data_IF_557684334607
#
_entry.id   IF_557684334607
#
_cell.length_a   1.000
_cell.length_b   1.000
_cell.length_c   1.000
_cell.angle_alpha   90.00
_cell.angle_beta   90.00
_cell.angle_gamma   90.00
#
_symmetry.space_group_name_H-M   'P 1'
#
loop_
_entity.id
_entity.type
_entity.pdbx_description
1 polymer ?
2 non-polymer ?
3 water ?
#
# COMPACT_ATOMS: atom_id res chain seq x y z
N UNK A 1 25.97 1.66 19.99
CA UNK A 1 25.47 0.81 18.91
C UNK A 1 24.13 0.16 19.27
N UNK A 2 23.21 0.16 18.32
CA UNK A 2 21.87 -0.38 18.51
C UNK A 2 21.81 -1.70 19.26
N UNK A 3 20.78 -1.85 20.10
CA UNK A 3 20.55 -3.08 20.86
C UNK A 3 19.57 -3.94 20.08
N UNK A 4 19.05 -3.40 18.98
CA UNK A 4 18.09 -4.10 18.15
C UNK A 4 18.75 -5.27 17.43
N UNK A 5 17.94 -6.15 16.84
CA UNK A 5 18.39 -7.32 16.07
C UNK A 5 18.77 -6.91 14.66
N UNK A 6 19.74 -7.59 14.08
CA UNK A 6 20.20 -7.29 12.72
C UNK A 6 19.04 -7.16 11.73
N UNK A 7 18.08 -8.11 11.77
CA UNK A 7 16.93 -8.12 10.87
C UNK A 7 16.08 -6.85 11.01
N UNK A 8 15.93 -6.38 12.24
CA UNK A 8 15.17 -5.15 12.49
C UNK A 8 15.97 -3.94 12.01
N UNK A 9 17.24 -3.85 12.43
CA UNK A 9 18.10 -2.76 12.01
C UNK A 9 18.13 -2.66 10.48
N UNK A 10 18.31 -3.80 9.83
CA UNK A 10 18.35 -3.88 8.37
C UNK A 10 17.01 -3.46 7.76
N UNK A 11 15.95 -3.54 8.55
CA UNK A 11 14.61 -3.14 8.11
C UNK A 11 14.55 -1.63 8.11
N UNK A 12 15.16 -1.04 9.14
CA UNK A 12 15.24 0.41 9.30
C UNK A 12 16.01 1.04 8.15
N UNK A 13 17.15 0.43 7.82
CA UNK A 13 17.98 0.94 6.75
C UNK A 13 17.24 0.93 5.44
N UNK A 14 16.46 -0.13 5.22
CA UNK A 14 15.67 -0.31 4.01
C UNK A 14 14.62 0.78 3.81
N UNK A 15 13.76 0.98 4.82
CA UNK A 15 12.69 1.96 4.71
C UNK A 15 13.12 3.41 4.78
N UNK A 16 14.40 3.63 5.13
CA UNK A 16 14.91 5.00 5.24
C UNK A 16 16.01 5.31 4.23
N UNK A 17 16.10 4.50 3.18
CA UNK A 17 17.10 4.68 2.13
C UNK A 17 16.74 5.86 1.23
N UNK A 18 17.58 6.89 1.25
CA UNK A 18 17.36 8.08 0.42
C UNK A 18 17.43 7.74 -1.06
N UNK A 19 18.43 6.96 -1.43
CA UNK A 19 18.64 6.53 -2.81
C UNK A 19 17.33 5.97 -3.36
N UNK A 20 16.68 5.13 -2.56
CA UNK A 20 15.41 4.52 -2.95
C UNK A 20 14.38 5.61 -3.26
N UNK A 21 14.43 6.70 -2.50
CA UNK A 21 13.52 7.81 -2.71
C UNK A 21 13.79 8.50 -4.06
N UNK A 22 15.06 8.78 -4.33
CA UNK A 22 15.45 9.41 -5.58
C UNK A 22 15.22 8.46 -6.76
N UNK A 23 15.31 7.17 -6.48
CA UNK A 23 15.12 6.15 -7.53
C UNK A 23 13.65 6.10 -7.96
N UNK A 24 12.76 6.01 -6.98
CA UNK A 24 11.31 5.99 -7.24
C UNK A 24 10.87 7.26 -7.97
N UNK A 25 11.57 8.37 -7.70
CA UNK A 25 11.25 9.65 -8.33
C UNK A 25 11.72 9.69 -9.77
N UNK A 26 13.02 9.51 -9.98
CA UNK A 26 13.60 9.48 -11.31
C UNK A 26 12.83 8.48 -12.18
N UNK A 27 12.45 7.36 -11.58
CA UNK A 27 11.69 6.34 -12.30
C UNK A 27 10.36 6.92 -12.76
N UNK A 28 9.91 7.96 -12.04
CA UNK A 28 8.66 8.64 -12.36
C UNK A 28 8.91 9.72 -13.39
N UNK A 29 10.16 9.85 -13.82
CA UNK A 29 10.56 10.87 -14.80
C UNK A 29 10.61 12.25 -14.17
N UNK A 30 10.60 12.29 -12.84
CA UNK A 30 10.67 13.55 -12.10
C UNK A 30 12.07 14.12 -12.14
N UNK A 31 12.18 15.39 -12.52
CA UNK A 31 13.48 16.06 -12.58
C UNK A 31 13.97 16.38 -11.17
N UNK A 32 15.00 15.66 -10.73
CA UNK A 32 15.56 15.86 -9.39
C UNK A 32 16.34 17.16 -9.24
N UNK A 33 16.60 17.82 -10.36
CA UNK A 33 17.32 19.10 -10.34
C UNK A 33 16.33 20.23 -10.07
N UNK A 34 15.14 20.10 -10.64
CA UNK A 34 14.07 21.08 -10.49
C UNK A 34 13.27 20.77 -9.23
N UNK A 35 13.14 19.49 -8.92
CA UNK A 35 12.36 19.08 -7.75
C UNK A 35 13.13 18.08 -6.90
N UNK A 36 14.18 18.54 -6.20
CA UNK A 36 14.92 17.62 -5.33
C UNK A 36 14.01 17.15 -4.18
N UNK A 37 14.39 16.05 -3.54
CA UNK A 37 13.63 15.47 -2.43
C UNK A 37 13.18 16.52 -1.41
N UNK A 38 14.14 17.25 -0.87
CA UNK A 38 13.87 18.26 0.13
C UNK A 38 12.81 19.25 -0.27
N UNK A 39 12.70 19.52 -1.57
CA UNK A 39 11.74 20.50 -2.07
C UNK A 39 10.28 20.03 -1.99
N UNK A 40 10.09 18.71 -1.90
CA UNK A 40 8.75 18.14 -1.81
C UNK A 40 7.89 18.74 -0.69
N UNK A 41 6.63 19.01 -0.99
CA UNK A 41 5.73 19.61 -0.01
C UNK A 41 4.34 18.97 -0.01
N UNK A 42 3.70 18.93 1.16
CA UNK A 42 2.36 18.36 1.29
C UNK A 42 1.35 19.22 0.53
N UNK A 43 1.40 20.53 0.76
CA UNK A 43 0.50 21.46 0.07
C UNK A 43 0.62 21.26 -1.43
N UNK A 44 1.86 21.20 -1.92
CA UNK A 44 2.14 21.01 -3.33
C UNK A 44 1.48 19.74 -3.86
N UNK A 45 1.54 18.68 -3.07
CA UNK A 45 0.94 17.41 -3.46
C UNK A 45 -0.59 17.46 -3.45
N UNK A 46 -1.15 18.28 -2.55
CA UNK A 46 -2.60 18.49 -2.47
C UNK A 46 -3.06 19.18 -3.75
N UNK A 47 -2.40 20.29 -4.08
CA UNK A 47 -2.72 21.06 -5.26
C UNK A 47 -2.70 20.19 -6.51
N UNK A 48 -1.69 19.32 -6.60
CA UNK A 48 -1.55 18.42 -7.73
C UNK A 48 -2.73 17.46 -7.82
N UNK A 49 -3.17 16.95 -6.68
CA UNK A 49 -4.32 16.06 -6.65
C UNK A 49 -5.50 16.79 -7.24
N UNK A 50 -5.66 18.04 -6.80
CA UNK A 50 -6.78 18.88 -7.24
C UNK A 50 -6.80 19.07 -8.75
N UNK A 51 -5.63 19.31 -9.31
CA UNK A 51 -5.49 19.48 -10.75
C UNK A 51 -5.93 18.20 -11.45
N UNK A 52 -5.46 17.06 -10.93
CA UNK A 52 -5.82 15.78 -11.51
C UNK A 52 -7.32 15.53 -11.48
N UNK A 53 -7.98 15.97 -10.41
CA UNK A 53 -9.44 15.84 -10.30
C UNK A 53 -10.13 16.72 -11.33
N UNK A 54 -9.56 17.89 -11.60
CA UNK A 54 -10.13 18.80 -12.59
C UNK A 54 -10.01 18.15 -13.97
N UNK A 55 -8.92 17.41 -14.19
CA UNK A 55 -8.72 16.72 -15.47
C UNK A 55 -9.77 15.63 -15.63
N UNK A 56 -10.00 14.86 -14.57
CA UNK A 56 -11.00 13.82 -14.61
C UNK A 56 -12.33 14.45 -15.05
N UNK A 57 -12.77 15.45 -14.29
CA UNK A 57 -14.00 16.17 -14.61
C UNK A 57 -14.00 16.69 -16.05
N UNK A 58 -12.87 17.25 -16.46
CA UNK A 58 -12.72 17.77 -17.82
C UNK A 58 -12.87 16.62 -18.81
N UNK A 59 -12.17 15.53 -18.54
CA UNK A 59 -12.19 14.33 -19.37
C UNK A 59 -13.60 13.75 -19.45
N UNK A 60 -14.29 13.73 -18.31
CA UNK A 60 -15.64 13.19 -18.24
C UNK A 60 -16.66 14.06 -18.96
N UNK A 61 -16.45 15.37 -18.89
CA UNK A 61 -17.36 16.33 -19.52
C UNK A 61 -17.15 16.34 -21.02
N UNK A 62 -15.89 16.30 -21.42
CA UNK A 62 -15.51 16.35 -22.82
C UNK A 62 -15.04 17.77 -23.11
N UNK A 63 -14.11 18.25 -22.29
CA UNK A 63 -13.57 19.58 -22.43
C UNK A 63 -12.99 19.80 -23.82
N UNK A 64 -13.26 20.96 -24.38
CA UNK A 64 -12.81 21.29 -25.73
C UNK A 64 -11.34 21.68 -25.80
N UNK A 65 -10.47 20.71 -25.52
CA UNK A 65 -9.01 20.90 -25.57
C UNK A 65 -8.55 22.25 -25.01
N UNK A 66 -7.26 22.53 -25.10
CA UNK A 66 -6.74 23.77 -24.57
C UNK A 66 -6.94 23.78 -23.04
N UNK A 67 -8.17 23.54 -22.61
CA UNK A 67 -8.50 23.45 -21.20
C UNK A 67 -7.89 22.17 -20.65
N UNK A 68 -7.76 21.16 -21.51
CA UNK A 68 -7.15 19.89 -21.14
C UNK A 68 -5.64 20.08 -21.25
N UNK A 69 -5.24 21.06 -22.04
CA UNK A 69 -3.83 21.38 -22.25
C UNK A 69 -3.34 22.26 -21.10
N UNK A 70 -4.14 23.27 -20.75
CA UNK A 70 -3.82 24.19 -19.66
C UNK A 70 -3.74 23.45 -18.33
N UNK A 71 -4.55 22.40 -18.19
CA UNK A 71 -4.53 21.60 -16.97
C UNK A 71 -3.27 20.74 -16.95
N UNK A 72 -2.87 20.28 -18.14
CA UNK A 72 -1.67 19.46 -18.27
C UNK A 72 -0.43 20.29 -17.92
N UNK A 73 -0.34 21.50 -18.47
CA UNK A 73 0.76 22.40 -18.17
C UNK A 73 0.80 22.63 -16.65
N UNK A 74 -0.37 22.90 -16.08
CA UNK A 74 -0.47 23.17 -14.64
C UNK A 74 0.10 22.05 -13.79
N UNK A 75 -0.22 20.80 -14.12
CA UNK A 75 0.27 19.67 -13.35
C UNK A 75 1.79 19.54 -13.47
N UNK A 76 2.30 19.72 -14.68
CA UNK A 76 3.74 19.61 -14.92
C UNK A 76 4.51 20.82 -14.40
N UNK A 77 3.78 21.86 -14.01
CA UNK A 77 4.42 23.03 -13.42
C UNK A 77 4.62 22.73 -11.94
N UNK A 78 3.61 22.08 -11.36
CA UNK A 78 3.63 21.66 -9.97
C UNK A 78 4.63 20.51 -9.78
N UNK A 79 4.58 19.55 -10.69
CA UNK A 79 5.47 18.39 -10.62
C UNK A 79 6.41 18.42 -11.81
N UNK A 80 7.62 18.96 -11.61
CA UNK A 80 8.67 19.10 -12.62
C UNK A 80 9.20 17.78 -13.14
N UNK A 81 8.97 17.52 -14.41
CA UNK A 81 9.42 16.31 -15.07
C UNK A 81 10.49 16.68 -16.08
N UNK A 82 11.25 15.69 -16.55
CA UNK A 82 12.25 15.93 -17.57
C UNK A 82 11.98 15.02 -18.77
N UNK A 83 11.46 15.62 -19.83
CA UNK A 83 11.12 14.88 -21.04
C UNK A 83 12.17 15.15 -22.11
N UNK A 84 12.77 16.34 -22.04
CA UNK A 84 13.77 16.75 -23.01
C UNK A 84 13.10 17.28 -24.26
N UNK A 85 12.45 16.38 -24.99
CA UNK A 85 11.75 16.74 -26.21
C UNK A 85 10.50 15.88 -26.39
N UNK A 86 9.77 16.13 -27.48
CA UNK A 86 8.53 15.42 -27.77
C UNK A 86 7.38 15.98 -26.94
N UNK A 87 7.71 16.85 -26.00
CA UNK A 87 6.70 17.48 -25.15
C UNK A 87 6.11 16.50 -24.14
N UNK A 88 5.65 17.02 -23.00
CA UNK A 88 5.05 16.20 -21.94
C UNK A 88 3.78 15.51 -22.44
N UNK A 89 3.46 14.36 -21.84
CA UNK A 89 2.24 13.64 -22.22
C UNK A 89 0.99 14.40 -21.81
N UNK A 90 0.00 14.43 -22.69
CA UNK A 90 -1.24 15.12 -22.40
C UNK A 90 -2.12 14.26 -21.51
N UNK A 91 -2.55 14.80 -20.37
CA UNK A 91 -3.43 14.09 -19.44
C UNK A 91 -4.85 14.29 -19.94
N UNK A 92 -5.30 13.40 -20.82
CA UNK A 92 -6.60 13.53 -21.45
C UNK A 92 -7.46 12.27 -21.36
N UNK A 93 -7.18 11.41 -20.40
CA UNK A 93 -7.94 10.18 -20.23
C UNK A 93 -7.86 9.62 -18.82
N UNK A 94 -8.68 8.61 -18.54
CA UNK A 94 -8.70 7.99 -17.23
C UNK A 94 -7.36 7.38 -16.91
N UNK A 95 -6.83 6.62 -17.86
CA UNK A 95 -5.55 5.95 -17.69
C UNK A 95 -4.46 6.90 -17.19
N UNK A 96 -4.35 8.05 -17.83
CA UNK A 96 -3.33 9.04 -17.48
C UNK A 96 -3.46 9.61 -16.06
N UNK A 97 -4.66 10.08 -15.70
CA UNK A 97 -4.86 10.65 -14.36
C UNK A 97 -4.71 9.59 -13.27
N UNK A 98 -5.01 8.34 -13.63
CA UNK A 98 -4.90 7.20 -12.73
C UNK A 98 -3.45 6.97 -12.33
N UNK A 99 -2.58 6.92 -13.32
CA UNK A 99 -1.16 6.70 -13.10
C UNK A 99 -0.55 7.90 -12.38
N UNK A 100 -0.84 9.09 -12.87
CA UNK A 100 -0.34 10.32 -12.26
C UNK A 100 -0.75 10.43 -10.79
N UNK A 101 -1.90 9.86 -10.46
CA UNK A 101 -2.42 9.89 -9.09
C UNK A 101 -1.71 8.88 -8.21
N UNK A 102 -1.42 7.70 -8.76
CA UNK A 102 -0.72 6.65 -8.02
C UNK A 102 0.65 7.18 -7.61
N UNK A 103 1.25 7.99 -8.49
CA UNK A 103 2.56 8.55 -8.22
C UNK A 103 2.52 9.58 -7.09
N UNK A 104 1.47 10.40 -7.06
CA UNK A 104 1.32 11.43 -6.04
C UNK A 104 1.13 10.77 -4.67
N UNK A 105 0.46 9.62 -4.67
CA UNK A 105 0.26 8.83 -3.44
C UNK A 105 1.63 8.42 -2.92
N UNK A 106 2.44 7.84 -3.81
CA UNK A 106 3.79 7.40 -3.49
C UNK A 106 4.65 8.61 -3.06
N UNK A 107 4.71 9.63 -3.91
CA UNK A 107 5.48 10.84 -3.59
C UNK A 107 5.14 11.38 -2.19
N UNK A 108 3.88 11.25 -1.81
CA UNK A 108 3.39 11.73 -0.51
C UNK A 108 4.10 11.00 0.62
N UNK A 109 4.13 9.67 0.53
CA UNK A 109 4.76 8.84 1.54
C UNK A 109 6.27 9.09 1.60
N UNK A 110 6.86 9.45 0.47
CA UNK A 110 8.29 9.75 0.41
C UNK A 110 8.60 11.04 1.17
N UNK A 111 7.71 12.03 1.05
CA UNK A 111 7.88 13.30 1.75
C UNK A 111 7.77 13.03 3.25
N UNK A 112 6.80 12.21 3.61
CA UNK A 112 6.59 11.83 5.00
C UNK A 112 7.87 11.23 5.57
N UNK A 113 8.47 10.32 4.80
CA UNK A 113 9.68 9.62 5.23
C UNK A 113 10.91 10.51 5.24
N UNK A 114 11.11 11.30 4.18
CA UNK A 114 12.25 12.20 4.11
C UNK A 114 12.13 13.28 5.18
N UNK A 115 10.90 13.71 5.43
CA UNK A 115 10.66 14.74 6.44
C UNK A 115 10.95 14.19 7.82
N UNK A 116 10.88 12.87 7.95
CA UNK A 116 11.17 12.20 9.22
C UNK A 116 12.67 11.95 9.32
N UNK A 117 13.21 11.32 8.28
CA UNK A 117 14.63 11.01 8.23
C UNK A 117 15.49 12.27 8.36
N UNK A 118 14.85 13.45 8.31
CA UNK A 118 15.59 14.70 8.42
C UNK A 118 15.15 15.55 9.60
N UNK A 119 14.08 15.13 10.27
CA UNK A 119 13.56 15.84 11.43
C UNK A 119 14.07 15.25 12.72
N UNK A 120 14.00 16.04 13.80
CA UNK A 120 14.44 15.61 15.11
C UNK A 120 15.90 15.92 15.42
N UNK A 121 16.35 15.51 16.60
CA UNK A 121 17.72 15.73 17.03
C UNK A 121 18.67 14.79 16.30
N UNK A 122 19.47 15.34 15.40
CA UNK A 122 20.42 14.54 14.62
C UNK A 122 21.80 14.52 15.29
N UNK A 123 21.81 14.46 16.63
CA UNK A 123 23.04 14.44 17.39
C UNK A 123 23.91 13.21 17.12
N UNK A 124 24.82 12.90 18.04
CA UNK A 124 25.72 11.76 17.86
C UNK A 124 25.81 10.87 19.10
N UNK A 125 24.81 10.95 19.97
CA UNK A 125 24.78 10.14 21.18
C UNK A 125 24.31 8.74 20.83
N UNK A 126 23.10 8.66 20.30
CA UNK A 126 22.52 7.37 19.89
C UNK A 126 22.87 7.14 18.42
N UNK A 127 22.99 5.86 18.05
CA UNK A 127 23.30 5.52 16.67
C UNK A 127 22.06 5.64 15.78
N UNK A 128 22.27 6.11 14.53
CA UNK A 128 21.27 6.36 13.48
C UNK A 128 20.13 5.35 13.45
N UNK A 129 20.46 4.07 13.61
CA UNK A 129 19.45 3.03 13.58
C UNK A 129 18.44 3.17 14.71
N UNK A 130 18.93 3.40 15.92
CA UNK A 130 18.06 3.57 17.09
C UNK A 130 17.16 4.79 16.95
N UNK A 131 17.77 5.93 16.62
CA UNK A 131 17.03 7.16 16.45
C UNK A 131 15.85 6.93 15.50
N UNK A 132 16.18 6.58 14.25
CA UNK A 132 15.17 6.32 13.23
C UNK A 132 14.09 5.33 13.68
N UNK A 133 14.50 4.24 14.32
CA UNK A 133 13.55 3.26 14.82
C UNK A 133 12.46 3.94 15.64
N UNK A 134 12.87 4.84 16.53
CA UNK A 134 11.96 5.57 17.38
C UNK A 134 10.98 6.41 16.56
N UNK A 135 11.48 7.06 15.53
CA UNK A 135 10.66 7.91 14.68
C UNK A 135 9.44 7.19 14.14
N UNK A 136 9.54 5.86 14.04
CA UNK A 136 8.47 5.03 13.49
C UNK A 136 7.25 4.88 14.41
N UNK A 137 7.47 5.01 15.72
CA UNK A 137 6.39 4.87 16.70
C UNK A 137 5.76 3.49 16.54
N UNK A 138 6.60 2.48 16.32
CA UNK A 138 6.11 1.12 16.12
C UNK A 138 7.00 0.11 16.83
N UNK A 139 6.38 -0.86 17.49
CA UNK A 139 7.13 -1.92 18.16
C UNK A 139 7.43 -3.01 17.14
N UNK A 140 8.70 -3.24 16.86
CA UNK A 140 9.11 -4.24 15.88
C UNK A 140 9.91 -5.38 16.48
N UNK A 141 9.28 -6.54 16.59
CA UNK A 141 9.92 -7.73 17.12
C UNK A 141 10.06 -8.79 16.02
N UNK A 142 11.17 -9.52 16.03
CA UNK A 142 11.39 -10.57 15.04
C UNK A 142 10.63 -11.81 15.47
N UNK A 143 9.97 -12.47 14.51
CA UNK A 143 9.25 -13.70 14.79
C UNK A 143 10.16 -14.88 14.39
N UNK A 144 10.40 -15.78 15.34
CA UNK A 144 11.28 -16.93 15.11
C UNK A 144 10.88 -17.78 13.91
N UNK A 145 11.87 -18.16 13.11
CA UNK A 145 11.63 -18.99 11.92
C UNK A 145 10.87 -20.26 12.26
N UNK A 146 11.31 -20.95 13.30
CA UNK A 146 10.70 -22.20 13.75
C UNK A 146 9.66 -21.98 14.84
N UNK A 147 8.59 -21.26 14.51
CA UNK A 147 7.53 -20.99 15.47
C UNK A 147 6.18 -21.19 14.81
N UNK A 148 5.15 -21.47 15.62
CA UNK A 148 3.81 -21.68 15.11
C UNK A 148 3.38 -20.48 14.28
N UNK A 149 3.65 -19.30 14.81
CA UNK A 149 3.33 -18.06 14.10
C UNK A 149 3.96 -18.07 12.71
N UNK A 150 5.28 -18.24 12.66
CA UNK A 150 6.00 -18.28 11.39
C UNK A 150 5.46 -19.38 10.48
N UNK A 151 5.24 -20.56 11.06
CA UNK A 151 4.71 -21.70 10.32
C UNK A 151 3.41 -21.31 9.62
N UNK A 152 2.51 -20.67 10.36
CA UNK A 152 1.23 -20.21 9.84
C UNK A 152 1.44 -19.25 8.67
N UNK A 153 2.18 -18.18 8.94
CA UNK A 153 2.45 -17.14 7.96
C UNK A 153 3.04 -17.68 6.66
N UNK A 154 4.07 -18.52 6.79
CA UNK A 154 4.71 -19.08 5.61
C UNK A 154 3.75 -19.91 4.78
N UNK A 155 2.82 -20.59 5.46
CA UNK A 155 1.81 -21.42 4.81
C UNK A 155 0.81 -20.54 4.06
N UNK A 156 0.52 -19.39 4.66
CA UNK A 156 -0.39 -18.41 4.08
C UNK A 156 0.23 -17.85 2.80
N UNK A 157 1.53 -17.59 2.84
CA UNK A 157 2.25 -17.04 1.70
C UNK A 157 2.43 -18.06 0.58
N UNK A 158 2.70 -19.30 0.98
CA UNK A 158 2.93 -20.39 0.04
C UNK A 158 1.66 -20.81 -0.68
N UNK A 159 0.59 -20.99 0.07
CA UNK A 159 -0.70 -21.43 -0.48
C UNK A 159 -1.36 -20.40 -1.42
N UNK A 160 -1.45 -19.15 -0.97
CA UNK A 160 -2.09 -18.10 -1.75
C UNK A 160 -1.23 -17.57 -2.92
N UNK A 161 -0.10 -18.21 -3.16
CA UNK A 161 0.77 -17.87 -4.28
C UNK A 161 0.63 -19.01 -5.29
N UNK A 162 0.34 -18.68 -6.55
CA UNK A 162 0.09 -19.69 -7.58
C UNK A 162 1.11 -19.86 -8.71
N UNK A 163 0.59 -20.19 -9.90
CA UNK A 163 1.41 -20.43 -11.09
C UNK A 163 0.88 -19.71 -12.33
N UNK A 164 -0.40 -19.32 -12.30
CA UNK A 164 -1.01 -18.62 -13.42
C UNK A 164 -0.45 -17.20 -13.56
N UNK A 165 0.36 -16.83 -12.57
CA UNK A 165 1.02 -15.53 -12.54
C UNK A 165 2.43 -15.78 -12.01
N UNK A 166 2.86 -17.04 -12.13
CA UNK A 166 4.17 -17.45 -11.66
C UNK A 166 5.29 -16.77 -12.43
N UNK A 167 5.27 -15.44 -12.43
CA UNK A 167 6.32 -14.67 -13.07
C UNK A 167 7.48 -14.63 -12.10
N UNK A 168 7.19 -14.95 -10.84
CA UNK A 168 8.19 -14.96 -9.78
C UNK A 168 7.86 -15.98 -8.70
N UNK A 169 8.80 -16.18 -7.78
CA UNK A 169 8.63 -17.09 -6.65
C UNK A 169 8.91 -16.31 -5.38
N UNK A 170 8.21 -16.65 -4.30
CA UNK A 170 8.35 -15.91 -3.05
C UNK A 170 9.21 -16.61 -1.99
N UNK A 171 10.06 -15.83 -1.34
CA UNK A 171 10.92 -16.31 -0.28
C UNK A 171 10.76 -15.39 0.94
N UNK A 172 10.37 -15.95 2.08
CA UNK A 172 10.21 -15.16 3.29
C UNK A 172 11.54 -15.04 4.01
N UNK A 173 12.14 -13.85 3.96
CA UNK A 173 13.43 -13.61 4.59
C UNK A 173 13.30 -13.22 6.05
N UNK A 174 12.27 -12.45 6.37
CA UNK A 174 12.03 -12.03 7.74
C UNK A 174 10.56 -11.74 7.97
N UNK A 175 10.10 -11.99 9.18
CA UNK A 175 8.75 -11.69 9.58
C UNK A 175 8.83 -10.99 10.92
N UNK A 176 8.12 -9.88 11.04
CA UNK A 176 8.11 -9.14 12.29
C UNK A 176 6.68 -9.00 12.80
N UNK A 177 6.56 -8.97 14.12
CA UNK A 177 5.29 -8.70 14.77
C UNK A 177 5.36 -7.20 14.96
N UNK A 178 4.30 -6.50 14.58
CA UNK A 178 4.31 -5.04 14.70
C UNK A 178 3.12 -4.51 15.47
N UNK A 179 3.37 -3.47 16.26
CA UNK A 179 2.34 -2.84 17.05
C UNK A 179 2.63 -1.36 17.09
N UNK A 180 1.88 -0.59 16.31
CA UNK A 180 2.05 0.85 16.25
C UNK A 180 1.46 1.47 17.51
N UNK A 181 2.06 2.57 17.96
CA UNK A 181 1.56 3.27 19.13
C UNK A 181 0.21 3.87 18.79
N UNK A 182 -0.80 3.55 19.60
CA UNK A 182 -2.15 4.04 19.37
C UNK A 182 -3.02 2.96 18.75
N UNK A 183 -2.47 2.27 17.76
CA UNK A 183 -3.17 1.19 17.09
C UNK A 183 -3.40 0.04 18.07
N UNK A 184 -4.46 0.16 18.86
CA UNK A 184 -4.77 -0.82 19.88
C UNK A 184 -6.02 -0.33 20.60
N UNK A 185 -5.93 0.87 21.16
CA UNK A 185 -7.06 1.49 21.84
C UNK A 185 -8.00 2.03 20.78
N UNK A 186 -7.45 2.21 19.57
CA UNK A 186 -8.21 2.72 18.44
C UNK A 186 -8.96 1.59 17.75
N UNK A 187 -8.37 0.40 17.78
CA UNK A 187 -8.97 -0.79 17.16
C UNK A 187 -9.93 -1.51 18.11
N UNK A 188 -9.65 -1.42 19.41
CA UNK A 188 -10.44 -2.07 20.45
C UNK A 188 -11.96 -2.09 20.23
N UNK A 189 -12.56 -0.90 20.01
CA UNK A 189 -14.00 -0.77 19.81
C UNK A 189 -14.51 -1.55 18.60
N UNK A 190 -13.64 -1.74 17.62
CA UNK A 190 -14.01 -2.44 16.40
C UNK A 190 -13.80 -3.95 16.51
N UNK A 191 -13.01 -4.36 17.50
CA UNK A 191 -12.76 -5.78 17.73
C UNK A 191 -14.09 -6.41 18.13
N UNK A 192 -14.89 -5.63 18.85
CA UNK A 192 -16.21 -6.06 19.28
C UNK A 192 -17.12 -6.01 18.06
N UNK A 193 -16.64 -6.63 16.99
CA UNK A 193 -17.35 -6.68 15.71
C UNK A 193 -16.90 -7.96 14.99
N UNK A 194 -17.86 -8.74 14.52
CA UNK A 194 -17.57 -10.00 13.86
C UNK A 194 -16.81 -9.85 12.54
N UNK A 195 -16.54 -10.99 11.91
CA UNK A 195 -15.84 -11.02 10.63
C UNK A 195 -14.45 -10.39 10.65
N UNK A 196 -13.64 -10.76 11.64
CA UNK A 196 -12.28 -10.23 11.74
C UNK A 196 -11.32 -11.19 11.03
N UNK A 197 -10.65 -10.69 9.99
CA UNK A 197 -9.77 -11.52 9.19
C UNK A 197 -8.33 -11.02 9.11
N UNK A 198 -7.42 -11.93 8.75
CA UNK A 198 -6.01 -11.58 8.58
C UNK A 198 -5.74 -11.50 7.09
N UNK A 199 -5.67 -10.27 6.58
CA UNK A 199 -5.48 -10.02 5.16
C UNK A 199 -4.15 -9.35 4.82
N UNK A 200 -3.83 -9.38 3.53
CA UNK A 200 -2.60 -8.82 3.00
C UNK A 200 -2.75 -7.37 2.56
N UNK A 201 -1.62 -6.66 2.56
CA UNK A 201 -1.54 -5.30 2.07
C UNK A 201 -0.10 -5.03 1.66
N UNK A 202 0.12 -4.95 0.35
CA UNK A 202 1.44 -4.70 -0.19
C UNK A 202 1.55 -3.24 -0.57
N UNK A 203 2.77 -2.71 -0.49
CA UNK A 203 3.02 -1.33 -0.82
C UNK A 203 4.51 -1.20 -1.11
N UNK A 204 4.88 -0.14 -1.83
CA UNK A 204 6.28 0.10 -2.16
C UNK A 204 7.04 0.27 -0.85
N UNK A 205 8.34 -0.04 -0.88
CA UNK A 205 9.17 0.07 0.31
C UNK A 205 9.27 1.52 0.78
N UNK A 206 9.34 2.44 -0.18
CA UNK A 206 9.46 3.87 0.09
C UNK A 206 8.30 4.45 0.88
N UNK A 207 7.17 3.74 0.91
CA UNK A 207 5.98 4.20 1.60
C UNK A 207 5.86 3.67 3.04
N UNK A 208 6.77 2.77 3.43
CA UNK A 208 6.68 2.14 4.74
C UNK A 208 6.96 2.95 5.99
N UNK A 209 7.81 3.97 5.88
CA UNK A 209 8.09 4.84 7.01
C UNK A 209 6.81 5.58 7.36
N UNK A 210 6.11 6.05 6.33
CA UNK A 210 4.84 6.74 6.50
C UNK A 210 3.72 5.83 6.95
N UNK A 211 3.78 4.56 6.53
CA UNK A 211 2.76 3.58 6.90
C UNK A 211 2.89 3.20 8.38
N UNK A 212 4.11 2.89 8.80
CA UNK A 212 4.38 2.52 10.18
C UNK A 212 4.21 3.73 11.08
N UNK A 213 4.67 4.88 10.60
CA UNK A 213 4.58 6.12 11.36
C UNK A 213 3.16 6.64 11.50
N UNK A 214 2.35 6.53 10.45
CA UNK A 214 0.97 7.04 10.48
C UNK A 214 -0.16 6.05 10.22
N UNK A 215 0.18 4.77 10.01
CA UNK A 215 -0.81 3.75 9.73
C UNK A 215 -1.38 3.85 8.33
N UNK A 216 -2.13 2.85 7.88
CA UNK A 216 -2.73 2.89 6.55
C UNK A 216 -3.81 3.97 6.50
N UNK A 217 -3.81 4.78 5.45
CA UNK A 217 -4.77 5.86 5.33
C UNK A 217 -5.64 5.84 4.07
N UNK A 218 -6.67 6.69 4.07
CA UNK A 218 -7.63 6.81 2.98
C UNK A 218 -7.30 8.06 2.16
N UNK A 219 -7.42 7.95 0.83
CA UNK A 219 -7.13 9.07 -0.06
C UNK A 219 -7.88 10.33 0.36
N UNK A 220 -7.27 11.50 0.14
CA UNK A 220 -7.93 12.75 0.52
C UNK A 220 -8.95 13.20 -0.52
N UNK A 221 -9.98 13.96 -0.09
CA UNK A 221 -11.06 14.50 -0.93
C UNK A 221 -10.54 15.02 -2.27
N UNK A 222 -9.44 15.76 -2.23
CA UNK A 222 -8.83 16.33 -3.43
C UNK A 222 -8.36 15.25 -4.41
N UNK A 223 -8.08 14.06 -3.89
CA UNK A 223 -7.61 12.95 -4.73
C UNK A 223 -8.73 12.55 -5.70
N UNK A 224 -8.37 12.30 -6.97
CA UNK A 224 -9.39 11.90 -7.95
C UNK A 224 -9.91 10.51 -7.58
N UNK A 225 -11.18 10.25 -7.87
CA UNK A 225 -11.77 8.96 -7.54
C UNK A 225 -11.41 7.85 -8.52
N UNK A 226 -10.96 8.22 -9.71
CA UNK A 226 -10.54 7.24 -10.71
C UNK A 226 -9.41 6.38 -10.12
N UNK A 227 -9.48 5.07 -10.32
CA UNK A 227 -8.45 4.17 -9.81
C UNK A 227 -8.92 3.38 -8.61
N UNK A 228 -9.63 4.05 -7.70
CA UNK A 228 -10.18 3.40 -6.53
C UNK A 228 -11.47 2.70 -6.97
N UNK A 229 -11.36 1.42 -7.30
CA UNK A 229 -12.50 0.65 -7.78
C UNK A 229 -13.73 0.71 -6.88
N UNK A 230 -13.49 0.69 -5.56
CA UNK A 230 -14.58 0.72 -4.59
C UNK A 230 -14.54 1.93 -3.65
N UNK A 231 -14.23 3.10 -4.20
CA UNK A 231 -14.19 4.33 -3.42
C UNK A 231 -12.93 4.48 -2.61
N UNK A 232 -12.82 5.60 -1.90
CA UNK A 232 -11.64 5.89 -1.10
C UNK A 232 -11.65 5.16 0.24
N UNK A 233 -10.90 4.07 0.32
CA UNK A 233 -10.80 3.28 1.53
C UNK A 233 -9.48 2.55 1.61
N UNK A 234 -9.41 1.56 2.49
CA UNK A 234 -8.20 0.76 2.65
C UNK A 234 -8.47 -0.60 2.02
N UNK A 235 -7.60 -1.00 1.09
CA UNK A 235 -7.77 -2.25 0.35
C UNK A 235 -6.88 -3.39 0.84
N UNK A 236 -7.47 -4.58 0.93
CA UNK A 236 -6.72 -5.77 1.36
C UNK A 236 -7.03 -6.94 0.44
N UNK A 237 -6.21 -7.99 0.53
CA UNK A 237 -6.42 -9.19 -0.26
C UNK A 237 -6.28 -10.41 0.63
N UNK A 238 -6.83 -11.54 0.22
CA UNK A 238 -6.72 -12.78 0.97
C UNK A 238 -5.72 -13.71 0.31
N UNK A 239 -5.09 -13.21 -0.74
CA UNK A 239 -4.07 -13.95 -1.49
C UNK A 239 -2.83 -13.09 -1.74
N UNK A 240 -1.70 -13.52 -1.19
CA UNK A 240 -0.44 -12.80 -1.34
C UNK A 240 -0.16 -12.43 -2.79
N UNK A 241 -0.72 -13.21 -3.71
CA UNK A 241 -0.53 -12.97 -5.14
C UNK A 241 -1.06 -11.60 -5.60
N UNK A 242 -2.18 -11.17 -5.03
CA UNK A 242 -2.77 -9.88 -5.39
C UNK A 242 -2.07 -8.73 -4.70
N UNK A 243 -1.76 -8.90 -3.42
CA UNK A 243 -1.09 -7.86 -2.64
C UNK A 243 0.37 -7.68 -3.03
N UNK A 244 1.08 -8.79 -3.20
CA UNK A 244 2.50 -8.73 -3.57
C UNK A 244 2.75 -7.90 -4.82
N UNK A 245 1.70 -7.68 -5.61
CA UNK A 245 1.83 -6.90 -6.83
C UNK A 245 1.89 -5.39 -6.58
N UNK A 246 1.79 -4.98 -5.33
CA UNK A 246 1.83 -3.56 -5.02
C UNK A 246 3.16 -3.12 -4.43
N UNK A 247 4.04 -4.10 -4.24
CA UNK A 247 5.38 -3.86 -3.71
C UNK A 247 6.28 -3.35 -4.83
N UNK A 248 5.80 -3.54 -6.06
CA UNK A 248 6.54 -3.16 -7.26
C UNK A 248 8.03 -3.45 -7.17
N UNK A 249 8.36 -4.72 -7.35
CA UNK A 249 9.74 -5.18 -7.31
C UNK A 249 10.11 -5.66 -8.69
N UNK A 250 11.40 -5.79 -8.94
CA UNK A 250 11.90 -6.27 -10.23
C UNK A 250 13.18 -7.04 -9.97
N UNK A 251 13.77 -7.62 -11.02
CA UNK A 251 15.01 -8.35 -10.85
C UNK A 251 16.12 -7.42 -10.37
N UNK A 252 15.88 -6.12 -10.49
CA UNK A 252 16.82 -5.08 -10.08
C UNK A 252 16.79 -4.84 -8.59
N UNK A 253 15.60 -4.91 -8.02
CA UNK A 253 15.40 -4.78 -6.58
C UNK A 253 14.26 -5.73 -6.19
N UNK A 254 14.58 -7.03 -6.10
CA UNK A 254 13.76 -8.21 -5.83
C UNK A 254 13.21 -8.29 -4.41
N UNK A 255 13.60 -7.34 -3.55
CA UNK A 255 13.14 -7.37 -2.18
C UNK A 255 12.10 -6.30 -1.85
N UNK A 256 10.99 -6.73 -1.27
CA UNK A 256 9.90 -5.85 -0.91
C UNK A 256 9.29 -6.22 0.42
N UNK A 257 8.40 -5.36 0.92
CA UNK A 257 7.74 -5.58 2.19
C UNK A 257 6.24 -5.69 1.99
N UNK A 258 5.58 -6.47 2.84
CA UNK A 258 4.14 -6.68 2.75
C UNK A 258 3.56 -6.81 4.15
N UNK A 259 2.42 -6.17 4.39
CA UNK A 259 1.82 -6.21 5.71
C UNK A 259 0.75 -7.28 5.85
N UNK A 260 0.50 -7.63 7.10
CA UNK A 260 -0.56 -8.58 7.46
C UNK A 260 -1.36 -7.85 8.51
N UNK A 261 -2.58 -7.46 8.15
CA UNK A 261 -3.42 -6.74 9.07
C UNK A 261 -4.68 -7.47 9.46
N UNK A 262 -5.07 -7.30 10.72
CA UNK A 262 -6.30 -7.90 11.21
C UNK A 262 -7.36 -6.85 10.92
N UNK A 263 -8.29 -7.16 10.04
CA UNK A 263 -9.33 -6.19 9.71
C UNK A 263 -10.73 -6.61 10.16
N UNK A 264 -11.38 -5.73 10.91
CA UNK A 264 -12.74 -5.97 11.39
C UNK A 264 -13.67 -5.65 10.23
N UNK A 265 -13.95 -6.65 9.41
CA UNK A 265 -14.79 -6.47 8.24
C UNK A 265 -16.27 -6.23 8.57
N UNK A 266 -16.78 -6.90 9.60
CA UNK A 266 -18.18 -6.77 9.95
C UNK A 266 -19.01 -7.40 8.85
N UNK A 267 -20.21 -6.87 8.62
CA UNK A 267 -21.06 -7.37 7.55
C UNK A 267 -20.56 -6.79 6.22
N UNK A 268 -20.20 -7.68 5.31
CA UNK A 268 -19.64 -7.28 4.02
C UNK A 268 -20.68 -7.04 2.93
N UNK A 269 -20.49 -5.93 2.20
CA UNK A 269 -21.33 -5.58 1.06
C UNK A 269 -20.61 -6.18 -0.14
N UNK A 270 -21.17 -7.26 -0.69
CA UNK A 270 -20.52 -7.99 -1.77
C UNK A 270 -20.86 -7.55 -3.18
N UNK A 271 -19.81 -7.16 -3.92
CA UNK A 271 -19.96 -6.68 -5.29
C UNK A 271 -19.03 -7.40 -6.25
N UNK A 272 -19.38 -7.37 -7.53
CA UNK A 272 -18.57 -8.02 -8.56
C UNK A 272 -17.94 -7.04 -9.53
N UNK A 273 -18.43 -5.79 -9.52
CA UNK A 273 -17.89 -4.75 -10.39
C UNK A 273 -17.63 -3.46 -9.60
N UNK A 274 -16.73 -2.63 -10.14
CA UNK A 274 -16.37 -1.37 -9.50
C UNK A 274 -17.60 -0.58 -9.08
N UNK A 275 -17.49 0.13 -7.97
CA UNK A 275 -18.61 0.90 -7.46
C UNK A 275 -18.16 1.87 -6.39
N UNK A 276 -18.12 3.16 -6.74
CA UNK A 276 -17.74 4.19 -5.79
C UNK A 276 -18.84 4.27 -4.74
N UNK A 277 -18.48 4.03 -3.49
CA UNK A 277 -19.45 4.05 -2.42
C UNK A 277 -19.05 4.97 -1.27
N UNK A 278 -18.07 4.51 -0.47
CA UNK A 278 -17.63 5.24 0.71
C UNK A 278 -18.73 5.12 1.77
N UNK A 279 -19.97 5.33 1.33
CA UNK A 279 -21.14 5.22 2.19
C UNK A 279 -21.78 3.84 2.01
N UNK A 280 -21.54 2.96 2.97
CA UNK A 280 -22.05 1.59 2.92
C UNK A 280 -23.53 1.51 3.26
N UNK A 281 -24.16 0.38 2.90
CA UNK A 281 -25.59 0.19 3.25
C UNK A 281 -25.69 -0.08 4.75
N UNK A 282 -26.79 0.35 5.36
CA UNK A 282 -26.98 0.14 6.79
C UNK A 282 -26.79 -1.34 7.12
N UNK A 283 -25.90 -1.64 8.05
CA UNK A 283 -25.64 -3.01 8.44
C UNK A 283 -24.37 -3.53 7.79
N UNK A 284 -23.91 -2.83 6.77
CA UNK A 284 -22.68 -3.20 6.08
C UNK A 284 -21.55 -2.37 6.68
N UNK A 285 -20.40 -3.00 6.92
CA UNK A 285 -19.27 -2.31 7.51
C UNK A 285 -18.02 -2.36 6.66
N UNK A 286 -18.12 -3.04 5.52
CA UNK A 286 -17.00 -3.14 4.60
C UNK A 286 -17.52 -3.62 3.26
N UNK A 287 -16.66 -3.57 2.26
CA UNK A 287 -17.00 -4.05 0.93
C UNK A 287 -16.12 -5.25 0.62
N UNK A 288 -16.71 -6.24 -0.05
CA UNK A 288 -15.96 -7.40 -0.51
C UNK A 288 -16.10 -7.52 -2.02
N UNK A 289 -15.01 -7.29 -2.75
CA UNK A 289 -15.02 -7.44 -4.19
C UNK A 289 -14.84 -8.90 -4.52
N UNK A 290 -15.86 -9.53 -5.10
CA UNK A 290 -15.80 -10.95 -5.45
C UNK A 290 -14.86 -11.24 -6.61
N UNK A 291 -13.87 -12.11 -6.38
CA UNK A 291 -12.92 -12.50 -7.41
C UNK A 291 -13.18 -13.89 -7.98
N UNK A 292 -12.53 -14.20 -9.10
CA UNK A 292 -12.70 -15.49 -9.75
C UNK A 292 -11.96 -16.57 -8.97
N UNK A 293 -10.97 -16.16 -8.19
CA UNK A 293 -10.17 -17.08 -7.39
C UNK A 293 -10.25 -16.74 -5.91
N UNK A 294 -10.47 -17.77 -5.10
CA UNK A 294 -10.58 -17.59 -3.66
C UNK A 294 -9.76 -18.66 -2.94
N UNK A 295 -9.39 -18.41 -1.69
CA UNK A 295 -8.63 -19.51 -1.06
C UNK A 295 -9.61 -20.60 -0.65
N UNK A 296 -9.20 -21.86 -0.78
CA UNK A 296 -10.04 -22.98 -0.39
C UNK A 296 -10.57 -22.76 1.02
N UNK A 297 -11.89 -22.51 1.15
CA UNK A 297 -12.61 -22.22 2.39
C UNK A 297 -12.41 -23.32 3.44
N UNK A 298 -12.28 -24.56 3.00
CA UNK A 298 -12.08 -25.68 3.92
C UNK A 298 -10.75 -25.56 4.66
N UNK A 299 -9.83 -24.79 4.08
CA UNK A 299 -8.51 -24.62 4.66
C UNK A 299 -8.43 -23.43 5.61
N UNK A 300 -9.54 -22.71 5.75
CA UNK A 300 -9.57 -21.56 6.65
C UNK A 300 -9.18 -21.98 8.06
N UNK A 301 -8.39 -21.14 8.71
CA UNK A 301 -7.90 -21.39 10.05
C UNK A 301 -8.23 -20.15 10.89
N UNK A 302 -8.03 -20.23 12.20
CA UNK A 302 -8.31 -19.10 13.08
C UNK A 302 -7.34 -18.96 14.25
N UNK A 303 -7.72 -18.10 15.18
CA UNK A 303 -6.97 -17.80 16.41
C UNK A 303 -7.41 -16.46 16.96
N UNK A 304 -7.70 -16.40 18.26
CA UNK A 304 -8.14 -15.16 18.89
C UNK A 304 -9.51 -14.72 18.37
N UNK A 305 -9.90 -15.25 17.21
CA UNK A 305 -11.15 -14.92 16.57
C UNK A 305 -10.89 -14.38 15.18
N UNK A 306 -9.60 -14.30 14.83
CA UNK A 306 -9.19 -13.79 13.54
C UNK A 306 -9.05 -14.94 12.54
N UNK A 307 -9.79 -14.88 11.45
CA UNK A 307 -9.76 -15.92 10.43
C UNK A 307 -8.61 -15.74 9.46
N UNK A 308 -7.84 -16.80 9.27
CA UNK A 308 -6.74 -16.79 8.31
C UNK A 308 -7.07 -17.73 7.16
N UNK A 309 -7.48 -17.16 6.01
CA UNK A 309 -7.84 -17.84 4.77
C UNK A 309 -6.61 -18.20 3.96
N UNK A 310 -5.78 -19.08 4.51
CA UNK A 310 -4.54 -19.48 3.85
C UNK A 310 -4.67 -20.71 2.95
N UNK A 311 -5.91 -21.16 2.74
CA UNK A 311 -6.16 -22.31 1.89
C UNK A 311 -5.71 -22.06 0.46
N UNK A 312 -5.27 -23.10 -0.22
CA UNK A 312 -4.81 -22.98 -1.59
C UNK A 312 -5.88 -22.34 -2.48
N UNK A 313 -5.44 -21.64 -3.52
CA UNK A 313 -6.35 -20.95 -4.42
C UNK A 313 -7.18 -21.84 -5.32
N UNK A 314 -8.50 -21.68 -5.23
CA UNK A 314 -9.42 -22.43 -6.06
C UNK A 314 -10.29 -21.45 -6.83
N UNK A 315 -11.20 -21.98 -7.63
CA UNK A 315 -12.11 -21.16 -8.42
C UNK A 315 -13.37 -20.85 -7.63
N UNK A 316 -13.64 -19.56 -7.41
CA UNK A 316 -14.82 -19.15 -6.68
C UNK A 316 -16.07 -19.51 -7.48
N UNK A 317 -17.24 -19.27 -6.90
CA UNK A 317 -18.49 -19.57 -7.56
C UNK A 317 -18.76 -18.67 -8.76
N UNK A 318 -18.23 -17.45 -8.71
CA UNK A 318 -18.47 -16.49 -9.79
C UNK A 318 -17.26 -16.13 -10.64
N UNK A 319 -17.45 -16.18 -11.96
CA UNK A 319 -16.41 -15.80 -12.91
C UNK A 319 -16.99 -14.64 -13.74
N UNK A 320 -18.25 -14.31 -13.45
CA UNK A 320 -18.96 -13.22 -14.10
C UNK A 320 -18.49 -11.92 -13.45
N UNK A 321 -17.50 -12.06 -12.58
CA UNK A 321 -16.92 -10.94 -11.88
C UNK A 321 -15.77 -10.39 -12.71
N UNK A 322 -15.51 -9.09 -12.58
CA UNK A 322 -14.41 -8.45 -13.28
C UNK A 322 -13.10 -8.72 -12.55
N UNK A 323 -13.19 -8.89 -11.23
CA UNK A 323 -12.01 -9.14 -10.41
C UNK A 323 -11.52 -10.58 -10.54
N UNK A 324 -10.21 -10.76 -10.41
CA UNK A 324 -9.61 -12.08 -10.49
C UNK A 324 -9.37 -12.60 -9.09
N UNK A 325 -9.05 -11.67 -8.19
CA UNK A 325 -8.80 -11.97 -6.79
C UNK A 325 -9.79 -11.17 -5.94
N UNK A 326 -10.00 -11.62 -4.71
CA UNK A 326 -10.93 -10.95 -3.81
C UNK A 326 -10.32 -9.62 -3.37
N UNK A 327 -11.15 -8.76 -2.79
CA UNK A 327 -10.74 -7.45 -2.34
C UNK A 327 -11.57 -7.06 -1.13
N UNK A 328 -10.93 -6.52 -0.10
CA UNK A 328 -11.64 -6.09 1.10
C UNK A 328 -11.37 -4.63 1.40
N UNK A 329 -12.43 -3.82 1.42
CA UNK A 329 -12.28 -2.40 1.68
C UNK A 329 -13.00 -1.94 2.94
N UNK A 330 -12.28 -1.19 3.77
CA UNK A 330 -12.84 -0.60 4.98
C UNK A 330 -12.69 0.91 4.87
N UNK A 331 -13.73 1.64 5.27
CA UNK A 331 -13.69 3.10 5.13
C UNK A 331 -13.38 3.87 6.41
N UNK A 332 -12.95 3.13 7.42
CA UNK A 332 -12.54 3.72 8.69
C UNK A 332 -11.16 3.17 9.06
N UNK A 333 -10.17 4.05 9.14
CA UNK A 333 -8.81 3.67 9.46
C UNK A 333 -8.67 2.85 10.74
N UNK A 334 -9.67 2.92 11.60
CA UNK A 334 -9.65 2.20 12.88
C UNK A 334 -10.12 0.75 12.77
N UNK A 335 -10.57 0.35 11.59
CA UNK A 335 -11.03 -1.01 11.39
C UNK A 335 -9.83 -1.91 11.09
N UNK A 336 -8.63 -1.34 11.16
CA UNK A 336 -7.41 -2.08 10.86
C UNK A 336 -6.41 -2.16 12.02
N UNK A 337 -5.89 -3.36 12.27
CA UNK A 337 -4.88 -3.58 13.28
C UNK A 337 -3.71 -4.34 12.65
N UNK A 338 -2.69 -3.60 12.24
CA UNK A 338 -1.51 -4.18 11.62
C UNK A 338 -0.83 -5.09 12.61
N UNK A 339 -0.59 -6.34 12.20
CA UNK A 339 -0.01 -7.34 13.09
C UNK A 339 1.41 -7.75 12.74
N UNK A 340 1.66 -8.02 11.46
CA UNK A 340 2.98 -8.47 11.01
C UNK A 340 3.41 -7.69 9.79
N UNK A 341 4.71 -7.77 9.51
CA UNK A 341 5.32 -7.15 8.35
C UNK A 341 6.38 -8.15 7.88
N UNK A 342 6.35 -8.48 6.59
CA UNK A 342 7.28 -9.45 6.04
C UNK A 342 8.24 -8.81 5.05
N UNK A 343 9.47 -9.31 5.05
CA UNK A 343 10.47 -8.91 4.07
C UNK A 343 10.55 -10.12 3.14
N UNK A 344 10.22 -9.94 1.86
CA UNK A 344 10.22 -11.05 0.93
C UNK A 344 11.14 -10.85 -0.26
N UNK A 345 11.77 -11.93 -0.69
CA UNK A 345 12.61 -11.90 -1.87
C UNK A 345 11.79 -12.47 -3.03
N UNK A 346 11.70 -11.70 -4.10
CA UNK A 346 10.97 -12.11 -5.30
C UNK A 346 11.96 -12.73 -6.28
N UNK A 347 11.82 -14.02 -6.54
CA UNK A 347 12.69 -14.70 -7.49
C UNK A 347 11.93 -14.80 -8.81
N UNK A 348 12.30 -13.95 -9.76
CA UNK A 348 11.62 -13.91 -11.06
C UNK A 348 12.05 -15.04 -11.99
N UNK A 349 11.05 -15.74 -12.54
CA UNK A 349 11.29 -16.87 -13.43
C UNK A 349 11.87 -16.46 -14.78
N UNK A 350 11.41 -15.33 -15.31
CA UNK A 350 11.90 -14.81 -16.58
C UNK A 350 11.96 -15.87 -17.67
X LIG B 1 -5.93 -5.27 -3.13
X LIG B 1 -4.77 -5.04 -2.41
X LIG B 1 -6.46 -4.28 -3.93
X LIG B 1 -4.69 -2.83 -3.26
X LIG B 1 -4.13 -3.82 -2.47
X LIG B 1 -5.83 -3.06 -3.98
X LIG B 1 -4.26 -1.45 -3.52
X LIG B 1 -2.91 -3.68 -1.68
X LIG B 1 -6.23 -1.87 -4.77
X LIG B 1 -6.04 1.25 -4.37
X LIG B 1 -5.27 0.36 -6.51
X LIG B 1 -5.83 2.65 -4.92
X LIG B 1 -5.12 1.78 -6.99
X LIG B 1 -5.04 0.34 -5.02
X LIG B 1 -6.13 2.61 -6.35
X LIG B 1 -5.12 -1.00 -4.48
X LIG B 1 -2.38 -2.42 -1.62
X LIG B 1 -3.36 -0.85 -2.93
X LIG B 1 -2.44 -4.66 -1.14
#
# INVERSE_FOLDING_TARGET
KSKLPKPVQDLIKMIFDVESMKKAMVEYEIDLQKMPLGKLSKRQIQAAYSILSEVQQAVSQGSSDSQILDLSNRFYTLIPHDFGMKKPPLLNNADSVQAKAEMLDNLLDIEVAYSLLRGGSDDSSKDPIDVNYEKLKTDIKVVDRDSEEAEIIRKYVKNTHATTHNAYDLEVIDIFKIEREGECQRYKPFKQLHNRRLLWHGSRTTNFAGILSQGLRIAPPEAPVTGYMFGKGIYFADMVSKSANYCHTSQGDPIGLILLGEVALGNMYELKHASHISKLPKGKHSVKGLGKTTPDPSANISLDGVDVPLGTGISSGVNDTSLLYNEYIVYDIAQVNLKYLLKLKFNFKT
L3L C1 C2 C3 C4 C5 C6 C7 C8 C9 C10 C11 C12 C13 C14 N15 N16 N17 O18 O19
#
